data_IF_223905082939
#
_entry.id   IF_223905082939
#
_cell.length_a   1.000
_cell.length_b   1.000
_cell.length_c   1.000
_cell.angle_alpha   90.00
_cell.angle_beta   90.00
_cell.angle_gamma   90.00
#
_symmetry.space_group_name_H-M   'P 1'
#
loop_
_entity.id
_entity.type
_entity.pdbx_description
1 polymer ?
#
# COMPACT_ATOMS: atom_id res chain seq x y z
N UNK A 1 -25.83 -12.29 4.13
CA UNK A 1 -25.12 -12.28 4.17
C UNK A 1 -24.41 -11.09 3.53
N UNK A 2 -24.22 -10.22 2.90
CA UNK A 2 -23.88 -8.77 2.07
C UNK A 2 -24.54 -7.42 2.62
N UNK A 3 -25.65 -7.89 3.10
CA UNK A 3 -26.61 -6.51 3.94
C UNK A 3 -26.68 -6.49 5.52
N UNK A 4 -26.22 -7.67 6.04
CA UNK A 4 -26.37 -7.93 6.77
C UNK A 4 -24.58 -7.15 7.53
N UNK A 5 -23.25 -7.38 6.75
CA UNK A 5 -22.10 -7.06 6.40
C UNK A 5 -22.21 -5.47 6.30
N UNK A 6 -23.07 -5.27 5.47
CA UNK A 6 -23.82 -2.99 5.48
C UNK A 6 -23.89 -2.47 6.52
N UNK A 7 -24.86 -3.44 6.93
CA UNK A 7 -24.99 -2.86 8.41
C UNK A 7 -24.90 -3.30 9.58
N UNK A 8 -23.65 -4.01 9.86
CA UNK A 8 -22.72 -4.46 10.78
C UNK A 8 -21.26 -3.01 10.92
N UNK A 9 -21.32 -2.99 9.38
CA UNK A 9 -19.77 -1.78 8.60
C UNK A 9 -20.89 -0.22 8.98
N UNK A 10 -22.03 -0.17 9.27
CA UNK A 10 -22.94 1.16 8.71
C UNK A 10 -22.57 1.83 8.04
N UNK A 11 -22.76 0.99 6.46
CA UNK A 11 -22.31 1.63 5.89
C UNK A 11 -20.67 2.70 5.56
N UNK A 12 -19.82 2.30 6.13
CA UNK A 12 -19.03 3.07 6.51
C UNK A 12 -16.99 2.29 5.75
N UNK A 13 -17.70 2.10 4.34
CA UNK A 13 -16.97 1.92 3.24
C UNK A 13 -15.82 2.65 2.95
N UNK A 14 -15.33 3.95 3.13
CA UNK A 14 -14.47 4.65 2.57
C UNK A 14 -13.49 4.55 3.24
N UNK A 15 -13.40 3.39 3.73
CA UNK A 15 -11.81 3.73 4.82
C UNK A 15 -10.62 3.63 3.91
N UNK A 16 -9.51 4.98 3.85
CA UNK A 16 -7.93 4.67 3.15
C UNK A 16 -7.75 3.34 3.21
N UNK A 17 -6.73 2.41 2.69
CA UNK A 17 -6.48 1.32 2.27
C UNK A 17 -5.02 1.62 1.55
N UNK A 18 -4.01 0.49 2.39
CA UNK A 18 -2.78 0.71 1.58
C UNK A 18 -2.22 1.31 0.08
N UNK A 19 -3.34 0.69 -0.73
CA UNK A 19 -3.29 1.50 -2.02
C UNK A 19 -3.60 2.57 -1.94
N UNK A 20 -4.56 3.05 -1.35
CA UNK A 20 -4.78 4.79 -1.69
C UNK A 20 -3.64 5.78 -1.81
N UNK A 21 -2.54 5.02 -0.60
CA UNK A 21 -1.41 5.64 -0.71
C UNK A 21 -0.10 5.71 -1.44
N UNK A 22 -0.35 4.55 -2.02
CA UNK A 22 1.23 3.53 -2.63
C UNK A 22 1.22 4.58 -3.79
N UNK A 23 0.28 5.07 -4.34
CA UNK A 23 0.29 5.96 -5.81
C UNK A 23 0.91 7.36 -6.18
N UNK A 24 0.45 7.85 -4.65
CA UNK A 24 0.67 9.00 -4.65
C UNK A 24 2.68 8.88 -3.83
N UNK A 25 2.67 8.25 -3.19
CA UNK A 25 4.49 7.99 -2.93
C UNK A 25 4.98 7.26 -4.02
N UNK A 26 4.96 6.53 -4.64
CA UNK A 26 5.81 6.21 -5.47
C UNK A 26 5.73 7.21 -6.97
N UNK A 27 5.21 7.95 -6.98
CA UNK A 27 5.17 8.95 -8.11
C UNK A 27 6.21 9.72 -7.32
N UNK A 28 6.11 9.93 -5.97
CA UNK A 28 7.43 10.82 -5.04
C UNK A 28 8.31 10.63 -5.44
N UNK A 29 8.48 9.03 -4.98
CA UNK A 29 9.51 8.31 -5.24
C UNK A 29 10.72 8.20 -6.84
N UNK A 30 9.47 8.77 -7.74
CA UNK A 30 9.96 8.47 -8.79
C UNK A 30 10.83 9.73 -9.32
N UNK A 31 10.19 10.98 -8.42
CA UNK A 31 10.83 12.33 -8.53
C UNK A 31 12.16 12.42 -8.37
N UNK A 32 12.86 11.56 -7.36
CA UNK A 32 14.40 11.34 -7.06
C UNK A 32 15.32 10.53 -7.71
N UNK A 33 14.77 9.19 -8.94
CA UNK A 33 15.16 8.85 -9.76
C UNK A 33 14.48 8.48 -10.88
N UNK A 34 15.21 8.21 -11.81
CA UNK A 34 14.80 7.66 -13.08
C UNK A 34 14.32 5.79 -13.18
N UNK A 35 13.64 5.76 -12.12
CA UNK A 35 13.43 3.79 -11.96
C UNK A 35 12.31 4.08 -12.80
N UNK A 36 12.16 3.07 -13.74
CA UNK A 36 11.02 2.09 -14.37
C UNK A 36 9.61 2.91 -13.62
N UNK A 37 8.70 3.23 -14.11
CA UNK A 37 7.27 3.63 -13.14
C UNK A 37 6.92 2.04 -13.29
N UNK A 38 6.97 1.11 -14.26
CA UNK A 38 6.75 -0.09 -14.34
C UNK A 38 7.10 -1.12 -13.34
N UNK A 39 8.08 -0.66 -12.76
CA UNK A 39 9.22 -1.43 -11.89
C UNK A 39 8.76 -1.37 -10.35
N UNK A 40 8.61 -0.26 -9.95
CA UNK A 40 8.38 0.56 -8.65
C UNK A 40 7.07 0.29 -8.32
N UNK A 41 5.75 0.67 -8.91
CA UNK A 41 4.99 0.85 -8.38
C UNK A 41 4.05 -0.71 -8.30
N UNK A 42 4.48 -1.50 -9.61
CA UNK A 42 3.87 -3.14 -9.03
C UNK A 42 4.51 -3.84 -8.01
N UNK A 43 6.30 -3.29 -7.45
CA UNK A 43 6.70 -4.39 -6.40
C UNK A 43 6.05 -3.58 -5.62
N UNK A 44 5.78 -2.25 -5.44
CA UNK A 44 5.20 -1.56 -4.21
C UNK A 44 3.81 -1.96 -3.64
N UNK A 45 2.88 -2.63 -4.83
CA UNK A 45 1.60 -3.22 -4.53
C UNK A 45 2.18 -4.66 -4.14
N UNK A 46 2.71 -5.34 -4.45
CA UNK A 46 2.91 -6.42 -4.52
C UNK A 46 3.73 -6.69 -2.83
N UNK A 47 4.71 -6.02 -2.14
CA UNK A 47 4.98 -5.84 -1.12
C UNK A 47 3.66 -5.39 -0.25
N UNK A 48 2.78 -4.89 -0.26
CA UNK A 48 2.28 -4.15 0.25
C UNK A 48 0.52 -4.92 0.73
N UNK A 49 0.88 -6.16 -0.89
CA UNK A 49 -0.08 -7.16 -0.21
C UNK A 49 0.21 -8.19 0.59
N UNK A 50 1.38 -8.83 0.91
CA UNK A 50 1.58 -9.01 1.62
C UNK A 50 1.96 -8.88 3.30
N UNK A 51 1.58 -7.54 3.61
CA UNK A 51 1.21 -7.09 4.85
C UNK A 51 -0.23 -7.94 5.18
N UNK A 52 -1.03 -7.47 4.27
CA UNK A 52 -2.60 -8.45 4.63
C UNK A 52 -2.83 -9.48 4.83
N UNK A 53 -1.56 -10.25 4.71
CA UNK A 53 -1.73 -11.68 5.16
C UNK A 53 -0.87 -11.91 6.35
N UNK A 54 -0.24 -10.78 6.66
CA UNK A 54 0.20 -10.95 7.96
C UNK A 54 -0.69 -10.38 9.08
N UNK A 55 -1.02 -10.80 9.63
CA UNK A 55 -2.17 -10.26 11.13
C UNK A 55 -1.27 -9.55 11.68
N UNK A 56 0.43 -9.31 12.06
CA UNK A 56 1.04 -8.52 12.92
C UNK A 56 1.52 -7.39 12.33
N UNK A 57 0.78 -7.13 11.10
CA UNK A 57 1.03 -5.67 10.20
C UNK A 57 -0.52 -4.85 10.46
N UNK A 58 -1.38 -5.25 11.34
CA UNK A 58 -2.91 -4.73 11.22
C UNK A 58 -2.75 -3.42 12.26
N UNK A 59 -2.04 -3.91 13.24
CA UNK A 59 -1.61 -2.54 14.31
C UNK A 59 -1.37 -1.15 13.49
N UNK A 60 -0.58 -1.64 12.21
CA UNK A 60 0.31 -0.19 11.57
C UNK A 60 -0.85 0.13 10.82
N UNK A 61 -0.56 1.49 10.74
CA UNK A 61 -1.12 2.73 9.99
C UNK A 61 -1.27 2.42 8.65
N UNK A 62 -2.16 2.72 7.40
CA UNK A 62 -1.98 2.36 5.94
C UNK A 62 -0.62 2.85 5.26
N UNK A 63 -0.77 4.56 5.72
CA UNK A 63 -0.18 5.16 5.44
C UNK A 63 1.28 4.39 5.91
N UNK A 64 1.87 4.32 6.68
CA UNK A 64 3.27 3.52 7.09
C UNK A 64 3.25 2.86 6.38
N UNK A 65 2.68 1.99 6.21
CA UNK A 65 2.91 0.16 5.30
C UNK A 65 3.11 0.81 3.58
N UNK A 66 2.47 1.80 3.48
CA UNK A 66 2.82 2.23 1.99
C UNK A 66 4.03 2.60 1.61
N UNK A 67 4.59 3.33 3.01
CA UNK A 67 5.83 3.90 2.79
C UNK A 67 6.97 3.17 2.58
N UNK A 68 6.66 2.45 4.13
CA UNK A 68 7.81 1.43 3.73
C UNK A 68 7.82 0.42 2.77
N UNK A 69 6.45 0.01 2.31
CA UNK A 69 6.65 -1.28 0.59
C UNK A 69 6.97 -0.16 0.12
N UNK A 70 7.30 1.25 -0.34
CA UNK A 70 8.10 2.34 -1.56
C UNK A 70 9.60 2.13 -0.97
N UNK A 71 9.96 2.41 0.31
CA UNK A 71 10.93 2.07 0.54
C UNK A 71 11.74 1.11 0.17
N UNK A 72 11.73 0.07 1.00
CA UNK A 72 11.69 -1.04 -0.20
C UNK A 72 12.26 -1.58 -0.91
N UNK A 73 10.67 -1.35 -2.20
CA UNK A 73 11.14 -1.79 -3.34
C UNK A 73 12.01 -1.27 -3.82
N UNK A 74 12.31 0.66 -3.86
CA UNK A 74 13.62 1.18 -3.89
C UNK A 74 14.39 -0.01 -4.24
N UNK A 75 14.69 0.39 -2.41
CA UNK A 75 16.23 -0.12 -2.15
C UNK A 75 16.09 -1.97 -3.21
N UNK A 76 15.04 -2.37 -3.23
CA UNK A 76 15.06 -4.00 -3.69
C UNK A 76 15.80 -3.70 -5.29
N UNK A 77 15.06 -2.64 -5.68
CA UNK A 77 15.57 -2.24 -6.88
C UNK A 77 17.03 -1.58 -7.35
N UNK A 78 17.56 -0.36 -6.41
CA UNK A 78 18.26 -0.18 -6.60
C UNK A 78 18.65 0.08 -4.91
N UNK A 79 20.03 -0.56 -4.45
CA UNK A 79 20.46 -0.75 -2.73
C UNK A 79 21.08 0.49 -2.99
#
# INVERSE_FOLDING_TARGET
MEADILLALQFELGRPTIHSFIRRFTRVAQEDFNVPHLQLEPLSCYLSELTILDYKTVKFVPSMLAASAVFLARFIIRP
#
